data_IF_336839383180
#
_entry.id   IF_336839383180
#
_cell.length_a   1.000
_cell.length_b   1.000
_cell.length_c   1.000
_cell.angle_alpha   90.00
_cell.angle_beta   90.00
_cell.angle_gamma   90.00
#
_symmetry.space_group_name_H-M   'P 1'
#
loop_
_entity.id
_entity.type
_entity.pdbx_description
1 polymer ?
#
# COMPACT_ATOMS: atom_id res chain seq x y z
N UNK A 1 -21.85 -28.93 -8.88
CA UNK A 1 -20.67 -29.05 -8.05
C UNK A 1 -20.59 -27.04 -7.69
N UNK A 2 -21.13 -26.80 -6.94
CA UNK A 2 -20.65 -25.01 -6.82
C UNK A 2 -19.98 -24.99 -6.76
N UNK A 3 -18.45 -24.57 -7.82
CA UNK A 3 -17.51 -23.95 -7.29
C UNK A 3 -17.67 -22.83 -6.36
N UNK A 4 -16.77 -22.67 -5.54
CA UNK A 4 -16.81 -21.93 -4.69
C UNK A 4 -15.86 -20.47 -4.85
N UNK A 5 -16.79 -19.43 -5.55
CA UNK A 5 -16.29 -18.47 -6.27
C UNK A 5 -16.15 -17.57 -5.22
N UNK A 6 -16.31 -17.89 -3.76
CA UNK A 6 -16.12 -17.22 -2.50
C UNK A 6 -15.09 -17.73 -1.04
N UNK A 7 -14.00 -18.39 -1.96
CA UNK A 7 -12.85 -18.68 -1.17
C UNK A 7 -12.42 -16.56 -0.66
N UNK A 8 -12.74 -16.55 0.74
CA UNK A 8 -11.26 -15.21 1.08
C UNK A 8 -9.89 -15.30 0.76
N UNK A 9 -9.31 -14.55 0.31
CA UNK A 9 -8.09 -14.68 0.49
C UNK A 9 -7.31 -14.42 1.93
N UNK A 10 -6.87 -15.84 2.12
CA UNK A 10 -6.58 -15.67 3.45
C UNK A 10 -4.74 -16.22 3.47
N UNK A 11 -4.17 -16.35 4.54
CA UNK A 11 -3.16 -16.75 4.92
C UNK A 11 -3.06 -18.07 4.42
N UNK A 12 -1.83 -18.69 4.13
CA UNK A 12 -0.57 -18.04 3.51
C UNK A 12 -0.57 -17.34 2.23
N UNK A 13 -0.07 -15.93 2.15
CA UNK A 13 -0.13 -15.25 0.65
C UNK A 13 0.95 -15.54 -0.02
N UNK A 14 1.21 -15.61 -1.17
CA UNK A 14 2.21 -15.74 -1.97
C UNK A 14 2.06 -14.79 -2.86
N UNK A 15 3.23 -13.68 -2.57
CA UNK A 15 3.29 -12.86 -3.90
C UNK A 15 4.37 -13.33 -4.82
N UNK A 16 4.25 -12.77 -6.06
CA UNK A 16 4.87 -13.58 -7.33
C UNK A 16 5.77 -11.90 -7.59
N UNK A 17 6.71 -12.54 -8.42
CA UNK A 17 7.24 -11.66 -9.09
C UNK A 17 8.49 -10.63 -8.26
N UNK A 18 8.56 -11.36 -7.17
CA UNK A 18 9.28 -10.45 -5.75
C UNK A 18 10.87 -10.38 -6.84
N UNK A 19 10.92 -8.84 -6.22
CA UNK A 19 12.98 -8.79 -6.11
C UNK A 19 13.01 -8.27 -4.86
N UNK A 20 13.85 -8.74 -4.11
CA UNK A 20 14.88 -8.21 -2.62
C UNK A 20 15.31 -7.34 -2.90
N UNK A 21 15.41 -6.09 -2.14
CA UNK A 21 15.94 -5.07 -2.65
C UNK A 21 17.07 -4.92 -1.40
N UNK A 22 17.09 -5.36 -0.11
CA UNK A 22 17.82 -5.66 0.84
C UNK A 22 16.87 -6.49 2.32
N UNK A 23 17.70 -6.67 2.94
CA UNK A 23 16.91 -7.36 4.48
C UNK A 23 15.99 -6.60 4.81
N UNK A 24 15.01 -7.66 4.64
CA UNK A 24 13.34 -7.77 4.96
C UNK A 24 13.18 -6.28 4.21
N UNK A 25 12.98 -6.18 3.10
CA UNK A 25 12.76 -5.17 2.01
C UNK A 25 12.37 -6.03 0.50
N UNK A 26 11.41 -5.72 0.55
CA UNK A 26 11.06 -6.56 -1.02
C UNK A 26 10.16 -5.40 -1.97
N UNK A 27 9.99 -5.68 -3.15
CA UNK A 27 9.49 -5.07 -4.06
C UNK A 27 8.83 -5.58 -5.32
N UNK A 28 7.29 -6.03 -5.41
CA UNK A 28 6.25 -7.01 -6.29
C UNK A 28 5.55 -5.54 -6.94
N UNK A 29 5.32 -6.21 -7.88
CA UNK A 29 3.51 -5.67 -8.60
C UNK A 29 2.36 -6.26 -8.05
N UNK A 30 1.59 -5.34 -7.86
CA UNK A 30 0.07 -6.16 -7.38
C UNK A 30 -1.23 -5.44 -7.75
N UNK A 31 -2.05 -6.47 -8.09
CA UNK A 31 -3.14 -5.52 -9.26
C UNK A 31 -4.08 -4.79 -8.34
N UNK A 32 -4.77 -4.03 -8.86
CA UNK A 32 -5.99 -3.20 -8.36
C UNK A 32 -7.15 -4.18 -7.78
N UNK A 33 -7.25 -5.60 -8.94
CA UNK A 33 -7.95 -6.51 -8.05
C UNK A 33 -7.51 -7.25 -6.84
N UNK A 34 -6.05 -7.91 -6.76
CA UNK A 34 -5.30 -8.04 -5.68
C UNK A 34 -5.08 -7.52 -4.66
N UNK A 35 -5.28 -5.95 -4.15
CA UNK A 35 -5.69 -4.64 -3.32
C UNK A 35 -6.83 -5.06 -2.85
N UNK A 36 -8.01 -4.93 -3.73
CA UNK A 36 -9.07 -4.90 -2.99
C UNK A 36 -9.57 -6.12 -2.59
N UNK A 37 -9.06 -7.21 -2.99
CA UNK A 37 -9.63 -8.39 -2.12
C UNK A 37 -8.20 -8.48 -0.82
N UNK A 38 -7.48 -8.40 -1.06
CA UNK A 38 -6.92 -8.31 0.16
C UNK A 38 -7.22 -6.98 1.28
N UNK A 39 -7.81 -5.93 1.07
CA UNK A 39 -8.56 -5.07 1.83
C UNK A 39 -9.51 -5.57 2.32
N UNK A 40 -10.40 -5.94 1.47
CA UNK A 40 -11.74 -6.73 1.48
C UNK A 40 -11.81 -8.22 2.64
N UNK A 41 -10.93 -8.75 2.76
CA UNK A 41 -10.63 -9.91 3.49
C UNK A 41 -9.83 -9.53 4.90
N UNK A 42 -10.06 -7.66 4.93
CA UNK A 42 -9.02 -7.39 6.45
C UNK A 42 -7.55 -7.91 6.51
N UNK A 43 -7.12 -8.02 5.15
CA UNK A 43 -5.71 -8.41 5.53
C UNK A 43 -4.78 -6.99 5.72
N UNK A 44 -5.21 -6.02 5.13
CA UNK A 44 -4.94 -4.88 5.05
C UNK A 44 -5.26 -4.16 6.02
N UNK A 45 -4.51 -3.45 6.58
CA UNK A 45 -4.91 -2.37 7.87
C UNK A 45 -4.37 -0.45 7.60
N UNK A 46 -5.33 0.02 7.50
CA UNK A 46 -4.73 1.37 7.55
C UNK A 46 -5.03 1.87 9.09
N UNK A 47 -3.44 2.50 9.45
CA UNK A 47 -3.66 2.93 10.47
C UNK A 47 -3.52 4.20 10.35
N UNK A 48 -4.09 5.33 11.02
CA UNK A 48 -4.01 6.54 11.07
C UNK A 48 -2.79 7.31 11.55
N UNK A 49 -2.76 6.43 13.17
CA UNK A 49 -1.58 6.79 13.49
C UNK A 49 -0.12 6.82 13.47
N UNK A 50 0.03 5.77 12.23
CA UNK A 50 0.90 5.55 11.78
C UNK A 50 1.05 6.77 10.47
N UNK A 51 0.40 7.52 10.23
CA UNK A 51 0.31 8.45 8.80
C UNK A 51 0.42 10.23 8.92
N UNK A 52 1.09 9.78 8.03
CA UNK A 52 1.31 12.01 7.79
C UNK A 52 0.95 13.10 7.77
N UNK A 53 0.44 13.66 8.84
CA UNK A 53 -0.62 14.11 9.10
C UNK A 53 -1.47 13.86 10.56
N UNK A 54 -0.52 14.06 11.43
CA UNK A 54 -1.19 13.70 12.96
C UNK A 54 -1.42 15.00 13.36
N UNK A 55 -1.80 15.80 12.63
CA UNK A 55 -2.24 17.30 13.32
C UNK A 55 -3.47 16.55 13.72
N UNK A 56 -3.63 16.75 14.56
CA UNK A 56 -5.16 16.21 15.14
C UNK A 56 -6.21 17.01 14.70
N UNK A 57 -6.55 17.25 13.21
CA UNK A 57 -7.69 18.31 13.03
C UNK A 57 -8.70 18.81 13.98
N UNK A 58 -9.15 19.57 14.10
CA UNK A 58 -10.17 20.20 15.16
C UNK A 58 -11.73 19.90 14.95
N UNK A 59 -11.43 18.92 13.41
CA UNK A 59 -12.45 18.27 12.54
C UNK A 59 -12.47 16.80 12.12
N UNK A 60 -11.91 15.93 13.55
CA UNK A 60 -11.76 14.29 13.01
C UNK A 60 -12.57 13.87 11.92
N UNK A 61 -13.62 14.16 11.33
CA UNK A 61 -14.53 13.59 10.66
C UNK A 61 -14.19 14.16 9.31
N UNK A 62 -13.91 15.58 9.08
CA UNK A 62 -13.15 16.26 7.79
C UNK A 62 -12.36 15.45 7.42
N UNK A 63 -11.41 15.10 7.98
CA UNK A 63 -10.19 14.40 7.38
C UNK A 63 -10.33 12.85 6.73
N UNK A 64 -11.51 12.49 7.44
CA UNK A 64 -12.04 11.05 6.84
C UNK A 64 -12.74 11.13 5.88
N UNK A 65 -12.89 12.65 5.19
CA UNK A 65 -14.18 12.74 4.09
C UNK A 65 -12.99 13.43 2.93
N UNK A 66 -11.72 14.35 3.54
CA UNK A 66 -11.11 14.39 3.08
C UNK A 66 -10.80 13.45 1.66
N UNK A 67 -10.16 12.26 2.86
CA UNK A 67 -9.25 11.50 2.27
C UNK A 67 -10.36 10.55 1.48
N UNK A 68 -11.70 10.28 1.94
CA UNK A 68 -12.65 9.46 0.75
C UNK A 68 -12.21 9.81 -0.54
N UNK A 69 -12.95 11.39 -0.63
CA UNK A 69 -13.14 12.48 -2.07
C UNK A 69 -11.66 11.87 -2.58
N UNK A 70 -10.33 12.03 -2.59
CA UNK A 70 -9.21 11.91 -2.39
C UNK A 70 -9.22 10.64 -3.19
N UNK A 71 -9.60 9.49 -2.60
CA UNK A 71 -9.49 8.46 -2.96
C UNK A 71 -10.18 7.85 -4.34
N UNK A 72 -11.61 8.90 -3.61
CA UNK A 72 -12.96 8.65 -5.25
C UNK A 72 -12.34 9.44 -6.05
N UNK A 73 -11.71 10.65 -6.38
CA UNK A 73 -10.83 10.54 -7.96
C UNK A 73 -9.78 9.48 -7.72
N UNK A 74 -8.94 9.31 -7.37
CA UNK A 74 -7.89 8.34 -7.64
C UNK A 74 -8.41 7.03 -8.35
N UNK A 75 -10.07 6.59 -7.81
CA UNK A 75 -10.74 5.40 -8.34
C UNK A 75 -11.20 5.89 -9.89
N UNK A 76 -12.15 6.70 -10.08
CA UNK A 76 -12.27 7.41 -11.08
C UNK A 76 -11.07 7.61 -11.87
N UNK A 77 -10.10 7.95 -11.90
CA UNK A 77 -8.89 7.96 -13.07
C UNK A 77 -8.49 6.71 -13.80
N UNK A 78 -8.61 5.57 -12.78
CA UNK A 78 -8.52 3.76 -12.58
C UNK A 78 -9.36 3.68 -13.67
N UNK A 79 -10.55 4.11 -13.15
CA UNK A 79 -12.32 3.60 -13.96
C UNK A 79 -11.98 3.61 -15.68
N UNK A 80 -11.51 5.16 -15.54
CA UNK A 80 -11.62 5.67 -17.07
C UNK A 80 -9.56 4.96 -18.22
N UNK A 81 -8.86 4.47 -16.93
CA UNK A 81 -7.72 4.02 -17.89
C UNK A 81 -6.35 5.51 -17.72
N UNK A 82 -6.73 6.40 -17.05
CA UNK A 82 -5.99 7.40 -17.09
C UNK A 82 -5.00 7.44 -15.96
N UNK A 83 -5.12 6.79 -14.91
CA UNK A 83 -4.31 6.98 -13.59
C UNK A 83 -2.83 6.28 -14.39
N UNK A 84 -1.82 7.45 -13.81
CA UNK A 84 -0.31 6.65 -13.71
C UNK A 84 -0.04 6.00 -12.27
N UNK A 85 0.20 4.54 -12.59
CA UNK A 85 0.16 3.75 -11.10
C UNK A 85 1.86 4.34 -10.81
N UNK A 86 2.05 4.62 -9.28
CA UNK A 86 3.44 4.82 -8.94
C UNK A 86 2.96 3.74 -7.75
N UNK A 87 4.02 3.62 -6.20
CA UNK A 87 4.09 2.96 -5.38
C UNK A 87 2.98 2.71 -4.42
N UNK A 88 2.99 1.88 -3.54
CA UNK A 88 2.29 1.45 -2.43
C UNK A 88 3.31 1.27 -1.45
N UNK A 89 3.21 1.55 -0.27
CA UNK A 89 4.23 0.53 0.68
C UNK A 89 3.46 0.10 1.56
N UNK A 90 3.72 -1.49 1.95
CA UNK A 90 3.00 -2.45 2.86
C UNK A 90 3.95 -2.54 4.47
N UNK A 91 3.68 -3.13 5.04
CA UNK A 91 4.42 -3.33 6.08
C UNK A 91 4.10 -4.29 6.97
N UNK A 92 4.79 -5.89 6.95
CA UNK A 92 4.34 -6.91 7.89
C UNK A 92 4.98 -6.42 9.22
N UNK A 93 3.78 -6.55 10.03
CA UNK A 93 4.40 -6.13 11.76
C UNK A 93 5.26 -7.38 12.38
N UNK A 94 6.62 -6.69 12.69
CA UNK A 94 7.24 -7.47 13.30
C UNK A 94 7.11 -7.33 14.75
N UNK A 95 6.03 -8.29 15.40
CA UNK A 95 5.89 -7.70 16.98
C UNK A 95 5.89 -8.86 18.04
N UNK A 96 6.80 -10.28 17.48
CA UNK A 96 6.64 -10.99 18.11
C UNK A 96 5.47 -12.20 18.09
N UNK A 97 4.53 -11.96 17.35
CA UNK A 97 3.58 -12.70 16.89
C UNK A 97 3.31 -12.99 15.20
N UNK A 98 4.27 -12.70 14.38
CA UNK A 98 3.97 -13.25 12.87
C UNK A 98 5.33 -13.84 12.67
N UNK A 99 4.82 -14.44 11.65
CA UNK A 99 6.47 -15.22 10.87
C UNK A 99 7.08 -14.34 10.29
N UNK A 100 8.39 -14.79 10.05
CA UNK A 100 9.11 -13.86 9.02
C UNK A 100 8.92 -14.74 8.12
N UNK A 101 8.38 -13.48 7.14
CA UNK A 101 8.37 -13.71 5.38
C UNK A 101 9.17 -14.89 4.25
N UNK A 102 8.90 -15.52 3.91
CA UNK A 102 9.64 -16.02 3.35
C UNK A 102 10.12 -16.16 1.70
N UNK A 103 11.28 -15.85 1.38
CA UNK A 103 11.26 -15.33 0.33
C UNK A 103 12.24 -16.22 -0.40
N UNK A 104 11.91 -16.80 -1.71
CA UNK A 104 12.32 -17.83 -2.83
C UNK A 104 12.51 -17.32 -3.57
N UNK A 105 14.03 -17.16 -4.34
CA UNK A 105 14.73 -16.23 -4.92
C UNK A 105 14.88 -17.21 -6.73
N UNK A 106 14.65 -18.45 -6.53
CA UNK A 106 14.18 -18.99 -7.41
C UNK A 106 13.11 -18.85 -8.07
N UNK A 107 11.83 -18.76 -7.62
CA UNK A 107 10.52 -18.56 -8.08
C UNK A 107 10.15 -16.88 -7.87
N UNK A 108 10.73 -16.74 -7.35
CA UNK A 108 10.83 -15.19 -7.37
C UNK A 108 9.15 -14.61 -6.54
N UNK A 109 9.50 -15.80 -5.32
CA UNK A 109 8.04 -15.71 -4.68
C UNK A 109 8.30 -15.04 -3.08
N UNK A 110 7.53 -14.67 -2.27
CA UNK A 110 7.31 -13.87 -1.34
C UNK A 110 6.58 -14.97 -0.17
N UNK A 111 6.39 -15.33 0.57
CA UNK A 111 5.26 -15.69 0.90
C UNK A 111 5.01 -15.41 3.00
N UNK A 112 3.86 -15.17 2.90
CA UNK A 112 3.60 -14.17 4.11
C UNK A 112 2.64 -15.31 4.85
N UNK A 113 2.81 -16.18 6.64
CA UNK A 113 1.79 -16.94 6.67
C UNK A 113 0.73 -16.72 7.82
N UNK A 114 0.70 -15.15 8.05
CA UNK A 114 0.22 -14.92 9.03
C UNK A 114 0.59 -13.49 9.78
N UNK A 115 0.11 -12.63 10.21
CA UNK A 115 0.38 -11.08 10.83
C UNK A 115 -0.25 -10.53 10.34
N UNK A 116 -0.10 -8.86 10.83
CA UNK A 116 -1.29 -7.80 10.44
C UNK A 116 0.22 -6.68 9.00
N UNK A 117 -0.41 -6.81 8.34
CA UNK A 117 0.27 -5.94 7.12
C UNK A 117 -0.53 -4.55 7.27
N UNK A 118 0.36 -3.82 7.47
CA UNK A 118 -0.26 -2.10 7.13
C UNK A 118 0.21 -1.73 6.19
N UNK A 119 -0.42 -0.54 5.61
CA UNK A 119 -0.09 0.48 4.94
C UNK A 119 0.28 1.66 5.44
N UNK A 120 1.72 1.69 5.14
CA UNK A 120 2.56 2.99 5.72
C UNK A 120 2.84 4.09 5.16
N UNK A 121 2.40 3.85 3.56
CA UNK A 121 2.41 5.44 2.52
C UNK A 121 1.55 4.89 1.48
N UNK A 122 0.71 5.32 0.66
CA UNK A 122 -0.46 5.20 -0.22
C UNK A 122 -1.38 4.59 0.32
N UNK A 123 -2.40 5.31 0.87
CA UNK A 123 -3.48 4.79 2.05
C UNK A 123 -4.35 5.58 1.04
N UNK A 124 -4.74 6.40 0.31
CA UNK A 124 -6.02 6.96 -1.14
C UNK A 124 -5.66 6.03 -2.05
N UNK A 125 -4.41 5.27 -2.30
CA UNK A 125 -4.40 4.63 -3.38
C UNK A 125 -4.73 3.50 -2.86
N UNK A 126 -4.71 2.65 -1.78
CA UNK A 126 -5.22 2.08 -1.55
C UNK A 126 -6.72 1.59 -1.04
N UNK A 127 -7.50 2.89 -0.63
CA UNK A 127 -8.81 2.97 -0.36
C UNK A 127 -9.38 3.06 -2.23
N UNK A 128 -8.94 3.54 -2.78
CA UNK A 128 -9.30 3.77 -4.43
C UNK A 128 -9.16 2.44 -5.22
N UNK A 129 -8.13 1.43 -4.85
CA UNK A 129 -8.51 0.26 -5.38
C UNK A 129 -9.93 -0.68 -4.84
N UNK A 130 -10.13 -0.47 -3.59
CA UNK A 130 -12.11 -0.81 -3.35
C UNK A 130 -12.92 -0.44 -3.71
N UNK A 131 -12.74 1.21 -4.81
CA UNK A 131 -13.87 1.56 -5.08
C UNK A 131 -13.40 1.61 -6.81
N UNK A 132 -12.33 1.09 -7.28
CA UNK A 132 -12.12 0.71 -8.87
C UNK A 132 -13.19 -0.43 -9.06
N UNK A 133 -13.87 -0.54 -9.96
CA UNK A 133 -14.72 -1.25 -10.99
C UNK A 133 -13.92 -1.65 -12.11
N UNK A 134 -13.48 -0.83 -12.68
CA UNK A 134 -12.12 -1.32 -14.13
C UNK A 134 -11.16 -1.08 -14.13
N UNK A 135 -10.64 -1.58 -15.54
CA UNK A 135 -9.16 -1.73 -15.52
C UNK A 135 -8.30 -2.40 -14.09
N UNK A 136 -8.71 -3.77 -13.41
CA UNK A 136 -8.93 -3.86 -12.06
C UNK A 136 -7.39 -5.34 -12.49
N UNK A 137 -6.77 -5.47 -13.54
CA UNK A 137 -5.77 -6.23 -13.86
C UNK A 137 -4.43 -5.13 -13.82
N UNK A 138 -4.50 -3.45 -14.07
CA UNK A 138 -3.65 -2.36 -13.49
C UNK A 138 -2.83 -2.88 -12.34
N UNK A 139 -1.24 -2.96 -12.20
CA UNK A 139 -0.51 -3.07 -11.19
C UNK A 139 0.14 -1.92 -10.27
N UNK A 140 -0.21 -2.04 -9.41
CA UNK A 140 0.98 -0.79 -8.66
C UNK A 140 2.03 -1.47 -8.02
N UNK A 141 3.22 -0.60 -8.06
CA UNK A 141 4.14 -1.39 -7.49
C UNK A 141 4.13 -1.14 -5.86
N UNK A 142 4.67 -2.60 -5.21
CA UNK A 142 4.52 -2.73 -3.63
C UNK A 142 5.84 -2.56 -3.48
N UNK A 143 6.09 -2.23 -2.34
CA UNK A 143 7.92 -1.59 -1.84
C UNK A 143 6.79 -2.65 0.03
N UNK A 144 7.55 -3.81 0.54
CA UNK A 144 6.97 -4.23 0.85
C UNK A 144 8.15 -4.44 2.28
N UNK A 145 8.06 -4.20 3.57
CA UNK A 145 9.25 -4.21 4.57
C UNK A 145 8.31 -5.35 5.41
N UNK A 146 9.78 -5.90 6.54
CA UNK A 146 9.17 -6.59 7.43
C UNK A 146 9.86 -5.88 8.42
N UNK A 147 9.00 -5.05 9.09
CA UNK A 147 9.77 -3.93 10.16
C UNK A 147 8.91 -4.26 11.16
N UNK A 148 9.89 -3.89 12.75
CA UNK A 148 9.13 -4.04 13.95
C UNK A 148 8.34 -2.53 14.20
N UNK A 149 7.49 -2.13 14.60
CA UNK A 149 7.10 -1.20 14.87
C UNK A 149 8.16 -0.18 14.73
N UNK A 150 9.08 -0.01 16.00
CA UNK A 150 9.78 1.18 15.93
C UNK A 150 10.84 1.24 14.68
N UNK A 151 11.21 0.55 14.05
CA UNK A 151 11.92 0.60 12.64
C UNK A 151 10.75 0.76 12.07
N UNK A 152 9.58 0.65 12.12
CA UNK A 152 8.18 1.56 10.85
C UNK A 152 8.34 2.66 11.12
N UNK A 153 8.51 3.35 12.44
CA UNK A 153 8.07 4.67 12.69
C UNK A 153 9.38 5.39 12.05
N UNK A 154 10.63 4.92 11.98
CA UNK A 154 12.17 5.41 11.37
C UNK A 154 11.45 5.36 9.62
N UNK A 155 11.21 4.52 9.24
CA UNK A 155 10.89 4.38 7.90
C UNK A 155 9.85 5.77 7.51
N UNK A 156 8.81 5.95 8.28
CA UNK A 156 7.74 6.91 8.23
C UNK A 156 8.47 8.32 8.30
N UNK A 157 9.51 8.64 8.96
CA UNK A 157 10.21 9.55 9.23
C UNK A 157 11.52 9.75 8.14
N UNK A 158 11.73 8.95 7.62
CA UNK A 158 12.52 9.14 5.89
C UNK A 158 11.76 9.51 5.26
N UNK A 159 10.44 8.99 4.86
CA UNK A 159 9.52 9.19 3.78
C UNK A 159 8.82 10.43 3.91
N UNK A 160 9.10 11.27 5.40
CA UNK A 160 8.58 12.27 5.48
C UNK A 160 9.98 13.40 5.16
N UNK A 161 10.51 13.19 5.95
CA UNK A 161 11.56 14.17 5.21
C UNK A 161 12.07 14.24 3.76
N UNK A 162 11.36 14.80 3.58
CA UNK A 162 11.58 15.41 2.33
C UNK A 162 12.57 16.57 1.90
N UNK A 163 13.53 16.88 1.54
CA UNK A 163 14.27 18.00 1.41
C UNK A 163 13.35 19.07 0.30
N UNK A 164 12.88 20.08 0.86
CA UNK A 164 11.96 20.92 -0.06
C UNK A 164 12.79 21.86 -1.45
N UNK A 165 12.30 21.39 -2.65
CA UNK A 165 12.14 21.71 -3.98
C UNK A 165 12.60 23.19 -3.49
N UNK A 166 13.60 24.01 -4.26
CA UNK A 166 13.93 25.54 -4.08
C UNK A 166 12.95 26.03 -4.90
N UNK A 167 12.26 27.11 -4.65
CA UNK A 167 10.85 27.70 -5.69
C UNK A 167 11.38 28.07 -6.85
N UNK A 168 12.57 28.44 -7.23
CA UNK A 168 12.89 28.39 -8.45
C UNK A 168 12.74 27.26 -9.23
N UNK A 169 13.06 25.93 -8.93
CA UNK A 169 13.22 24.41 -9.46
C UNK A 169 11.80 24.15 -9.59
N UNK A 170 10.81 24.85 -8.74
CA UNK A 170 9.72 24.56 -8.92
C UNK A 170 8.92 24.70 -10.01
N UNK A 171 8.61 26.53 -10.39
CA UNK A 171 8.82 27.29 -11.41
C UNK A 171 9.19 27.08 -12.94
N UNK A 172 10.60 25.77 -12.83
CA UNK A 172 10.96 25.57 -14.30
C UNK A 172 9.99 24.25 -14.56
N UNK A 173 9.74 23.48 -13.30
CA UNK A 173 8.62 22.85 -13.39
C UNK A 173 7.11 22.52 -14.08
N UNK A 174 6.71 24.04 -14.19
CA UNK A 174 5.25 24.40 -14.42
C UNK A 174 5.19 24.13 -15.85
N UNK A 175 3.97 23.77 -16.61
CA UNK A 175 4.14 24.19 -17.84
C UNK A 175 3.49 25.36 -17.99
N UNK A 176 4.14 25.61 -19.50
CA UNK A 176 4.14 26.97 -19.74
C UNK A 176 3.02 26.88 -20.65
#
# INVERSE_FOLDING_TARGET
PQTDNNKKIGYPLVFRNVSKLADNQYMFPLSVREIKELKSANLLQIIPELQRNHKKDKYGDLKTKVNRQTAQQISNLINEGSFFYNGIRFNLMDDGDSDIPVYDEEAKTLTVSNGIMIVPDGNHRTISCELANKHLDDCFGVFFTYFSPQKTRELLNQEWTTVPIPKRHREAMKPT
#
